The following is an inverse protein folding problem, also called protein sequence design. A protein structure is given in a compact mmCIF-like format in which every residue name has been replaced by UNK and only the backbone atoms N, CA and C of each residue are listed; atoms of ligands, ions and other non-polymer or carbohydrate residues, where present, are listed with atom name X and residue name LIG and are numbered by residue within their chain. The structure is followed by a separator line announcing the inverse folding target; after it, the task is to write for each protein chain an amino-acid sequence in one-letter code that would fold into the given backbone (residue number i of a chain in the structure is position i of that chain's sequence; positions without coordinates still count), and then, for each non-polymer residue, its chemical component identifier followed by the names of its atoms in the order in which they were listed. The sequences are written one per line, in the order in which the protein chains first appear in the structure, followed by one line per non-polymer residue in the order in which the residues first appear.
data_IF_988529196798
#
_entry.id   IF_988529196798
#
_cell.length_a   1.000
_cell.length_b   1.000
_cell.length_c   1.000
_cell.angle_alpha   90.00
_cell.angle_beta   90.00
_cell.angle_gamma   90.00
#
_symmetry.space_group_name_H-M   'P 1'
#
loop_
_entity.id
_entity.type
_entity.pdbx_description
1 polymer ?
#
# COMPACT_ATOMS: atom_id res chain seq x y z
N UNK A 1 37.75 48.96 -48.79
CA UNK A 1 37.78 48.58 -47.83
C UNK A 1 36.67 47.35 -47.58
N UNK A 2 36.96 46.79 -47.13
CA UNK A 2 36.38 46.52 -46.93
C UNK A 2 36.15 45.71 -45.88
N UNK A 3 35.81 44.99 -45.69
CA UNK A 3 35.75 44.26 -44.31
C UNK A 3 34.76 43.11 -44.13
N UNK A 4 34.82 42.76 -44.34
CA UNK A 4 34.19 41.43 -44.47
C UNK A 4 34.45 40.98 -43.04
N UNK A 5 33.23 41.24 -42.48
CA UNK A 5 33.10 40.66 -41.35
C UNK A 5 32.50 39.59 -40.91
N UNK A 6 32.63 38.61 -41.05
CA UNK A 6 32.64 38.16 -40.32
C UNK A 6 32.27 37.51 -39.35
N UNK A 7 31.27 37.47 -38.65
CA UNK A 7 30.90 37.07 -37.52
C UNK A 7 30.46 35.73 -37.81
N UNK A 8 31.08 35.12 -37.10
CA UNK A 8 30.59 33.64 -37.27
C UNK A 8 29.67 34.03 -35.89
N UNK A 9 28.48 33.59 -36.08
CA UNK A 9 27.96 33.21 -35.60
C UNK A 9 27.94 31.91 -34.91
N UNK A 10 28.41 31.86 -34.09
CA UNK A 10 28.22 30.44 -33.52
C UNK A 10 27.32 30.41 -32.50
N UNK A 11 26.63 29.87 -32.91
CA UNK A 11 25.43 29.41 -32.16
C UNK A 11 25.44 28.36 -31.11
N UNK A 12 25.85 28.48 -30.31
CA UNK A 12 26.24 27.61 -29.16
C UNK A 12 25.13 26.50 -28.98
N UNK A 13 24.76 25.83 -29.66
CA UNK A 13 24.17 24.84 -29.31
C UNK A 13 23.94 24.63 -27.85
N UNK A 14 23.19 25.44 -27.30
CA UNK A 14 23.50 24.69 -25.82
C UNK A 14 22.34 23.40 -26.01
N UNK A 15 22.89 22.54 -26.73
CA UNK A 15 22.38 21.36 -25.80
C UNK A 15 21.88 21.25 -24.67
N UNK A 16 20.90 21.97 -24.26
CA UNK A 16 20.65 21.38 -22.86
C UNK A 16 20.18 20.41 -22.66
N UNK A 17 20.93 19.00 -23.03
CA UNK A 17 20.37 17.70 -22.97
C UNK A 17 19.72 17.75 -21.60
N UNK A 18 18.55 17.75 -22.11
CA UNK A 18 17.61 17.00 -21.34
C UNK A 18 18.07 15.53 -21.17
N UNK A 19 18.68 15.47 -19.94
CA UNK A 19 19.14 14.51 -19.73
C UNK A 19 17.46 13.84 -19.53
N UNK A 20 16.52 13.21 -20.06
CA UNK A 20 15.68 12.21 -19.42
C UNK A 20 16.52 11.10 -18.63
N UNK A 21 16.76 11.67 -17.23
CA UNK A 21 16.84 10.64 -16.47
C UNK A 21 15.65 9.53 -16.29
N UNK A 22 15.84 8.60 -17.05
CA UNK A 22 14.96 7.40 -17.04
C UNK A 22 14.77 7.68 -15.40
N UNK A 23 14.07 7.84 -14.73
CA UNK A 23 13.12 7.70 -13.62
C UNK A 23 13.10 6.25 -13.58
N UNK A 24 13.76 5.43 -13.02
CA UNK A 24 13.81 3.76 -12.73
C UNK A 24 12.36 3.72 -12.28
N UNK A 25 11.48 3.25 -12.76
CA UNK A 25 9.69 3.30 -12.00
C UNK A 25 10.20 2.57 -10.63
N UNK A 26 10.00 3.60 -10.22
CA UNK A 26 9.79 3.07 -8.78
C UNK A 26 8.17 2.62 -8.54
N UNK A 27 8.89 1.43 -8.39
CA UNK A 27 8.09 0.30 -7.92
C UNK A 27 6.86 0.98 -6.82
N UNK A 28 5.90 1.40 -6.99
CA UNK A 28 5.17 1.84 -5.74
C UNK A 28 4.83 0.73 -4.89
N UNK A 29 5.56 0.39 -3.21
CA UNK A 29 5.36 -0.80 -2.78
C UNK A 29 4.19 -0.73 -2.82
N UNK A 30 3.61 -1.84 -2.61
CA UNK A 30 2.26 -2.33 -2.80
C UNK A 30 1.88 -2.50 -1.62
N UNK A 31 0.38 -1.67 -0.86
CA UNK A 31 -0.04 -2.38 0.08
C UNK A 31 0.21 -3.43 1.13
N UNK A 32 0.11 -3.06 1.82
CA UNK A 32 0.67 -4.83 2.63
C UNK A 32 -0.54 -4.30 4.24
N UNK A 33 -0.82 -5.51 4.59
CA UNK A 33 -1.63 -5.53 5.62
C UNK A 33 -0.76 -6.62 6.58
N UNK A 34 -0.77 -6.45 7.67
CA UNK A 34 -0.25 -6.77 9.06
C UNK A 34 -1.39 -7.18 10.39
N UNK A 35 -1.11 -8.41 10.71
CA UNK A 35 -2.17 -8.67 11.92
C UNK A 35 -1.54 -8.39 13.02
N UNK A 36 -1.63 -7.47 13.87
CA UNK A 36 -1.31 -7.25 14.92
C UNK A 36 -1.70 -7.60 16.23
N UNK A 37 -3.11 -8.95 16.37
CA UNK A 37 -3.37 -8.98 17.47
C UNK A 37 -4.76 -10.11 17.14
N UNK A 38 -4.93 -11.45 18.04
CA UNK A 38 -6.02 -11.87 17.43
C UNK A 38 -7.43 -11.74 17.96
N UNK A 39 -6.84 -11.17 19.67
CA UNK A 39 -7.84 -11.06 20.19
C UNK A 39 -7.59 -9.57 20.93
N UNK A 40 -8.36 -7.92 21.16
CA UNK A 40 -9.14 -8.33 19.83
C UNK A 40 -8.30 -8.26 18.67
N UNK A 41 -9.34 -8.42 17.37
CA UNK A 41 -8.36 -8.67 16.16
C UNK A 41 -8.32 -7.00 15.79
N UNK A 42 -7.25 -7.05 15.37
CA UNK A 42 -6.46 -5.82 15.30
C UNK A 42 -5.26 -5.69 14.03
N UNK A 43 -5.50 -5.03 12.56
CA UNK A 43 -4.76 -4.74 11.80
C UNK A 43 -4.08 -3.77 11.01
N UNK A 44 -2.90 -3.81 10.79
CA UNK A 44 -1.96 -2.67 10.24
C UNK A 44 -2.10 -2.78 8.90
N UNK A 45 -2.44 -1.60 8.58
CA UNK A 45 -2.30 -1.24 6.75
C UNK A 45 -0.67 -0.53 6.44
N UNK A 46 -0.34 -0.83 5.61
CA UNK A 46 1.15 0.22 5.04
C UNK A 46 1.11 0.23 3.40
N UNK A 47 1.71 1.37 3.51
CA UNK A 47 2.17 1.54 1.95
C UNK A 47 0.62 1.79 1.20
N UNK A 48 -0.59 2.40 1.58
CA UNK A 48 -1.37 2.57 0.82
C UNK A 48 -1.44 4.26 0.37
N UNK A 49 -1.98 4.84 -0.26
CA UNK A 49 -1.98 5.84 -0.68
C UNK A 49 -1.95 7.23 0.50
N UNK A 50 -1.45 8.21 0.66
CA UNK A 50 -1.90 8.98 1.28
C UNK A 50 -3.10 9.60 1.71
N UNK A 51 -3.92 9.98 2.45
CA UNK A 51 -5.10 10.24 3.01
C UNK A 51 -6.01 9.32 2.27
N UNK A 52 -6.13 7.70 1.81
CA UNK A 52 -6.66 6.88 1.07
C UNK A 52 -7.50 6.08 2.65
N UNK A 53 -9.17 6.85 1.96
CA UNK A 53 -10.19 6.09 3.02
C UNK A 53 -9.77 4.39 2.36
N UNK A 54 -10.33 3.88 3.27
CA UNK A 54 -9.88 2.47 3.60
C UNK A 54 -10.81 1.40 4.14
N UNK A 55 -11.79 0.72 3.17
CA UNK A 55 -12.49 -0.25 3.63
C UNK A 55 -11.79 -1.65 4.27
N UNK A 56 -12.14 -2.19 5.37
CA UNK A 56 -11.32 -3.23 6.12
C UNK A 56 -12.44 -3.84 6.11
N UNK A 57 -12.31 -5.21 5.65
CA UNK A 57 -13.50 -6.29 6.01
C UNK A 57 -12.85 -7.78 6.56
N UNK A 58 -13.36 -8.13 7.55
CA UNK A 58 -12.98 -9.52 8.13
C UNK A 58 -13.76 -10.70 7.37
N UNK A 59 -13.72 -11.94 6.96
CA UNK A 59 -14.33 -12.63 6.56
C UNK A 59 -16.23 -12.77 5.88
N UNK A 60 -15.48 -11.46 5.39
CA UNK A 60 -17.11 -10.79 4.23
C UNK A 60 -17.85 -10.14 5.07
N UNK A 61 -17.87 -9.87 6.14
CA UNK A 61 -19.03 -9.89 7.21
C UNK A 61 -18.48 -8.46 7.96
N UNK A 62 -17.78 -7.93 9.14
CA UNK A 62 -17.26 -7.73 9.76
C UNK A 62 -16.29 -6.40 8.74
N UNK A 63 -16.82 -5.00 9.15
CA UNK A 63 -16.56 -3.85 8.04
C UNK A 63 -16.04 -2.81 8.49
N UNK A 64 -14.84 -2.15 8.71
CA UNK A 64 -14.67 -1.15 9.89
C UNK A 64 -13.52 -0.35 8.48
N UNK A 65 -13.73 1.22 8.53
CA UNK A 65 -13.33 2.23 8.04
C UNK A 65 -12.25 2.95 8.60
N UNK A 66 -11.22 3.13 7.91
CA UNK A 66 -9.84 4.09 8.26
C UNK A 66 -9.28 4.69 7.24
N UNK A 67 -9.01 6.08 7.61
CA UNK A 67 -8.14 7.09 6.51
C UNK A 67 -6.69 7.18 6.78
N UNK A 68 -6.12 6.64 5.53
CA UNK A 68 -4.96 6.46 5.86
C UNK A 68 -3.91 7.87 6.31
N UNK A 69 -2.69 7.87 6.96
CA UNK A 69 -1.97 8.85 7.67
C UNK A 69 -0.99 9.59 5.97
N UNK A 70 -0.16 10.27 5.91
CA UNK A 70 0.29 11.10 5.15
C UNK A 70 1.27 10.18 4.83
N UNK A 71 1.65 9.06 5.33
CA UNK A 71 2.44 7.36 4.78
C UNK A 71 1.96 6.64 4.60
N UNK A 72 0.75 6.75 4.28
CA UNK A 72 -0.09 5.28 3.96
C UNK A 72 -0.37 4.60 4.90
N UNK A 73 -0.48 4.79 6.10
CA UNK A 73 -0.78 3.62 6.89
C UNK A 73 -2.11 3.91 7.67
N UNK A 74 -2.54 2.80 8.45
CA UNK A 74 -3.15 3.17 9.43
C UNK A 74 -3.43 1.32 10.54
N UNK A 75 -4.44 1.63 11.61
CA UNK A 75 -4.53 0.69 12.21
C UNK A 75 -5.85 0.71 12.67
N UNK A 76 -6.46 -0.32 12.55
CA UNK A 76 -7.96 -0.52 13.13
C UNK A 76 -7.83 -1.96 13.79
N UNK A 77 -9.11 -1.56 14.74
CA UNK A 77 -9.25 -2.76 15.80
C UNK A 77 -10.72 -2.98 16.10
N UNK A 78 -10.95 -4.58 15.47
CA UNK A 78 -12.23 -4.63 15.62
C UNK A 78 -12.45 -4.78 17.20
N UNK A 79 -13.00 -3.96 17.75
CA UNK A 79 -13.35 -4.64 19.23
C UNK A 79 -14.80 -5.18 19.51
N UNK A 80 -14.15 -6.19 20.23
CA UNK A 80 -14.97 -7.49 20.76
C UNK A 80 -15.27 -8.31 19.63
N UNK A 81 -14.40 -8.59 18.67
CA UNK A 81 -14.21 -9.25 17.84
C UNK A 81 -12.65 -10.18 18.14
N UNK A 82 -12.62 -11.71 19.01
CA UNK A 82 -11.84 -12.53 18.82
C UNK A 82 -11.58 -13.40 17.21
N UNK A 83 -10.49 -13.46 17.05
CA UNK A 83 -10.29 -14.38 15.79
C UNK A 83 -9.37 -15.69 16.32
N UNK A 84 -9.88 -16.57 15.88
CA UNK A 84 -9.64 -17.84 16.62
C UNK A 84 -8.18 -18.37 15.78
N UNK A 85 -7.25 -18.94 15.49
CA UNK A 85 -6.33 -18.93 14.62
C UNK A 85 -6.92 -20.56 13.80
N UNK A 86 -7.18 -21.32 14.34
CA UNK A 86 -7.85 -22.52 14.34
C UNK A 86 -8.98 -22.15 12.96
N UNK A 87 -9.44 -21.70 13.48
CA UNK A 87 -10.69 -21.33 11.79
C UNK A 87 -10.31 -20.63 11.07
N UNK A 88 -9.07 -20.14 11.09
CA UNK A 88 -8.47 -19.27 9.91
C UNK A 88 -9.46 -18.07 9.64
N UNK A 89 -8.84 -17.00 8.59
CA UNK A 89 -9.45 -15.85 8.50
C UNK A 89 -9.43 -15.17 7.37
N UNK A 90 -9.55 -14.32 6.81
CA UNK A 90 -9.82 -13.46 5.20
C UNK A 90 -10.05 -11.82 5.71
N UNK A 91 -8.66 -11.08 5.36
CA UNK A 91 -8.66 -9.59 5.70
C UNK A 91 -8.42 -9.61 4.57
N UNK A 92 -9.79 -7.84 3.88
CA UNK A 92 -9.89 -7.57 2.78
C UNK A 92 -9.42 -5.76 2.66
N UNK A 93 -8.64 -5.27 2.33
CA UNK A 93 -9.16 -3.76 2.48
C UNK A 93 -8.54 -3.52 1.25
N UNK A 94 -9.75 -2.29 1.28
CA UNK A 94 -9.72 -1.67 -0.46
C UNK A 94 -10.12 -0.03 -0.11
N UNK A 95 -9.03 0.34 -0.86
CA UNK A 95 -8.73 1.87 -0.39
C UNK A 95 -9.44 2.73 -2.03
N UNK A 96 -9.98 3.85 -1.45
CA UNK A 96 -10.76 4.93 -2.51
C UNK A 96 -10.08 5.03 -3.45
N UNK A 97 -8.41 5.12 -3.52
CA UNK A 97 -7.54 5.54 -4.57
C UNK A 97 -6.89 4.17 -5.28
N UNK A 98 -7.47 3.20 -5.06
CA UNK A 98 -6.79 1.59 -6.26
C UNK A 98 -6.17 0.91 -5.19
N UNK A 99 -5.86 1.34 -4.04
CA UNK A 99 -4.89 0.43 -3.12
C UNK A 99 -6.27 -0.85 -2.60
N UNK A 100 -5.86 -2.40 -2.95
CA UNK A 100 -6.33 -3.44 -2.78
C UNK A 100 -5.36 -4.15 -2.38
N UNK A 101 -5.71 -5.16 -1.15
CA UNK A 101 -4.75 -6.09 -0.34
C UNK A 101 -5.91 -6.91 0.21
N UNK A 102 -5.29 -8.50 0.35
CA UNK A 102 -6.19 -9.12 1.21
C UNK A 102 -4.81 -10.01 1.75
N UNK A 103 -5.08 -10.30 2.83
CA UNK A 103 -4.40 -11.35 3.75
C UNK A 103 -5.16 -12.68 4.37
N UNK A 104 -4.78 -14.03 3.99
CA UNK A 104 -5.47 -15.33 4.33
C UNK A 104 -4.65 -16.24 5.28
N UNK A 105 -5.10 -16.16 6.43
CA UNK A 105 -4.47 -17.04 6.89
C UNK A 105 -5.82 -18.16 7.11
N UNK A 106 -5.10 -19.48 6.56
CA UNK A 106 -6.05 -20.75 6.46
C UNK A 106 -6.74 -21.23 7.66
N UNK A 107 -7.18 -22.14 7.77
CA UNK A 107 -7.70 -23.09 8.73
C UNK A 107 -6.81 -24.01 9.23
N UNK A 108 -6.03 -23.91 10.43
CA UNK A 108 -5.55 -24.65 11.04
C UNK A 108 -6.11 -26.07 11.63
N UNK A 109 -5.13 -27.34 11.76
CA UNK A 109 -6.10 -28.28 12.13
C UNK A 109 -5.42 -28.64 13.54
N UNK A 110 -6.67 -27.44 14.44
CA UNK A 110 -6.09 -27.63 15.96
C UNK A 110 -6.57 -28.66 16.04
N UNK A 111 -5.63 -29.41 17.08
CA UNK A 111 -6.36 -30.77 17.89
C UNK A 111 -7.45 -30.33 18.21
N UNK A 112 -8.37 -31.28 18.07
CA UNK A 112 -9.61 -31.30 19.29
C UNK A 112 -9.01 -32.08 20.13
N UNK A 113 -9.48 -30.75 21.52
CA UNK A 113 -9.55 -31.49 22.83
C UNK A 113 -10.70 -32.27 23.39
N UNK A 114 -11.54 -32.29 22.44
CA UNK A 114 -12.63 -33.17 22.92
C UNK A 114 -12.35 -34.82 23.00
N UNK A 115 -12.41 -34.97 23.96
CA UNK A 115 -12.24 -36.15 24.43
C UNK A 115 -13.66 -37.67 24.51
N UNK A 116 -13.80 -37.39 23.29
CA UNK A 116 -14.60 -38.15 22.97
C UNK A 116 -15.35 -38.51 22.75
#
# INVERSE_FOLDING_TARGET
MRIAQLTAVIAALALAGAVAVAAAPIVAARPTLKILSLAPFSVRGAHFQPAERVKITVNGVLVRRATTTANGAFVVTFHGVDVDRCNGYAVKAVGSKGSSVRVRAPELQCASTNPG
#
